data_IF_963791178877
#
_entry.id   IF_963791178877
#
_cell.length_a   1.000
_cell.length_b   1.000
_cell.length_c   1.000
_cell.angle_alpha   90.00
_cell.angle_beta   90.00
_cell.angle_gamma   90.00
#
_symmetry.space_group_name_H-M   'P 1'
#
loop_
_entity.id
_entity.type
_entity.pdbx_description
1 polymer ?
#
# COMPACT_ATOMS: atom_id res chain seq x y z
N UNK A 1 15.17 5.91 6.65
CA UNK A 1 14.37 5.44 7.63
C UNK A 1 13.94 4.08 7.33
N UNK A 2 14.55 2.94 8.19
CA UNK A 2 14.42 1.75 8.50
C UNK A 2 13.82 1.65 9.49
N UNK A 3 13.07 0.84 10.12
CA UNK A 3 12.44 0.60 12.07
C UNK A 3 11.54 1.36 11.62
N UNK A 4 10.66 2.33 10.97
CA UNK A 4 9.40 3.00 11.32
C UNK A 4 8.05 1.92 11.44
N UNK A 5 7.24 2.24 12.59
CA UNK A 5 6.31 1.30 12.86
C UNK A 5 5.13 1.69 12.70
N UNK A 6 4.47 0.68 11.77
CA UNK A 6 3.07 0.84 10.84
C UNK A 6 2.30 0.30 11.54
N UNK A 7 0.85 0.39 12.09
CA UNK A 7 -0.34 -0.71 12.04
C UNK A 7 -0.94 -0.79 10.46
N UNK A 8 -0.79 -2.45 10.34
CA UNK A 8 -1.26 -2.95 9.19
C UNK A 8 -2.37 -3.87 9.11
N UNK A 9 -3.03 -4.40 8.26
CA UNK A 9 -3.89 -5.23 8.03
C UNK A 9 -3.53 -6.51 7.53
N UNK A 10 -3.35 -7.99 8.29
CA UNK A 10 -2.73 -8.50 7.29
C UNK A 10 -3.95 -9.71 7.09
N UNK A 11 -5.25 -9.26 7.38
CA UNK A 11 -6.26 -10.27 6.77
C UNK A 11 -6.31 -11.64 8.33
N UNK A 12 -5.57 -11.32 8.93
CA UNK A 12 -5.91 -12.00 10.53
C UNK A 12 -7.16 -11.94 11.64
N UNK A 13 -8.20 -10.81 11.03
CA UNK A 13 -9.43 -10.04 12.10
C UNK A 13 -8.90 -8.98 13.36
N UNK A 14 -7.32 -8.60 12.73
CA UNK A 14 -7.30 -7.97 13.62
C UNK A 14 -5.66 -7.06 12.96
N UNK A 15 -5.48 -5.69 13.61
CA UNK A 15 -4.71 -5.06 13.15
C UNK A 15 -3.10 -5.21 13.65
N UNK A 16 -2.03 -5.54 12.37
CA UNK A 16 -0.67 -5.66 13.71
C UNK A 16 0.00 -4.49 13.72
N UNK A 17 1.26 -4.49 14.46
CA UNK A 17 2.27 -3.42 14.67
C UNK A 17 3.56 -4.14 13.45
N UNK A 18 3.84 -3.49 12.62
CA UNK A 18 5.04 -3.67 11.86
C UNK A 18 6.34 -3.33 11.92
N UNK A 19 7.18 -3.29 11.38
CA UNK A 19 8.64 -2.01 10.78
C UNK A 19 8.07 -2.03 9.28
N UNK A 20 8.39 -0.94 8.94
CA UNK A 20 9.18 -0.72 7.50
C UNK A 20 10.35 -1.01 7.21
N UNK A 21 10.25 -2.30 6.57
CA UNK A 21 11.63 -2.72 6.08
C UNK A 21 12.18 -1.92 4.52
N UNK A 22 11.35 -2.00 3.68
CA UNK A 22 11.77 -0.91 2.21
C UNK A 22 10.86 -0.03 2.06
N UNK A 23 11.24 1.16 1.59
CA UNK A 23 10.28 1.85 0.63
C UNK A 23 10.41 2.19 -0.96
N UNK A 24 9.66 1.87 -1.96
CA UNK A 24 10.09 2.11 -3.13
C UNK A 24 9.45 3.15 -3.48
N UNK A 25 10.08 4.55 -3.85
CA UNK A 25 9.66 5.27 -3.86
C UNK A 25 8.99 5.61 -4.99
N UNK A 26 9.42 4.51 -6.12
CA UNK A 26 9.50 5.04 -7.80
C UNK A 26 7.57 4.43 -7.73
N UNK A 27 7.25 3.33 -7.08
CA UNK A 27 6.14 2.44 -7.33
C UNK A 27 5.06 3.21 -5.68
N UNK A 28 5.32 4.34 -4.78
CA UNK A 28 4.74 4.47 -3.60
C UNK A 28 4.49 3.68 -3.08
N UNK A 29 5.26 2.08 -2.74
CA UNK A 29 4.85 1.27 -1.95
C UNK A 29 5.80 0.74 -0.76
N UNK A 30 5.32 0.85 -0.14
CA UNK A 30 6.13 0.53 1.48
C UNK A 30 5.67 -0.91 1.86
N UNK A 31 7.16 -1.85 1.96
CA UNK A 31 7.42 -2.87 2.49
C UNK A 31 7.32 -3.39 3.91
N UNK A 32 6.13 -3.85 4.80
CA UNK A 32 5.99 -3.89 6.35
C UNK A 32 6.17 -5.32 6.50
N UNK A 33 6.78 -5.45 7.30
CA UNK A 33 7.32 -6.86 8.15
C UNK A 33 6.69 -6.85 9.60
N UNK A 34 5.52 -8.07 9.99
CA UNK A 34 5.83 -8.13 11.87
C UNK A 34 5.98 -9.35 11.73
N UNK A 35 6.43 -9.89 13.18
CA UNK A 35 6.26 -11.32 13.58
C UNK A 35 5.34 -11.73 14.97
N UNK A 36 4.95 -12.03 14.95
CA UNK A 36 3.63 -12.62 16.01
C UNK A 36 3.69 -13.87 16.47
N UNK A 37 4.05 -14.45 17.33
CA UNK A 37 4.56 -15.85 18.04
C UNK A 37 5.05 -16.80 16.72
N UNK A 38 6.42 -16.59 16.55
CA UNK A 38 6.90 -16.66 15.74
C UNK A 38 6.91 -16.89 14.04
N UNK A 39 5.40 -16.18 13.68
CA UNK A 39 5.06 -16.46 12.60
C UNK A 39 5.05 -14.93 11.65
N UNK A 40 5.59 -15.27 10.58
CA UNK A 40 5.99 -13.49 9.62
C UNK A 40 4.48 -13.18 9.06
N UNK A 41 4.26 -11.93 9.17
CA UNK A 41 3.27 -11.10 8.14
C UNK A 41 4.26 -10.25 7.32
N UNK A 42 3.89 -10.62 6.22
CA UNK A 42 4.15 -9.56 5.27
C UNK A 42 3.57 -8.65 4.49
N UNK A 43 3.55 -7.07 3.87
CA UNK A 43 2.24 -7.08 3.48
C UNK A 43 2.86 -5.62 2.47
N UNK A 44 2.02 -5.10 1.32
CA UNK A 44 2.81 -4.01 0.48
C UNK A 44 2.04 -2.99 0.61
N UNK A 45 2.07 -1.81 1.16
CA UNK A 45 1.05 -0.96 1.33
C UNK A 45 1.49 0.46 0.40
N UNK A 46 0.54 0.74 -0.49
CA UNK A 46 0.21 1.99 -1.13
C UNK A 46 -0.08 2.82 -0.69
N UNK A 47 1.24 3.80 -0.42
CA UNK A 47 1.34 5.40 -0.07
C UNK A 47 0.72 6.74 -0.75
N UNK A 48 -0.28 7.25 -0.94
CA UNK A 48 -0.57 8.40 -1.01
C UNK A 48 -0.71 9.46 -0.63
N UNK A 49 0.31 10.76 -1.03
CA UNK A 49 0.33 12.00 -0.21
C UNK A 49 -1.29 13.08 -0.87
N UNK A 50 -2.16 13.11 0.31
CA UNK A 50 -3.55 13.75 -0.59
C UNK A 50 -3.01 15.34 -0.76
N UNK A 51 -3.61 15.54 -2.06
CA UNK A 51 -2.60 17.03 -2.51
C UNK A 51 -3.66 17.84 -2.22
N UNK A 52 -4.88 17.80 -1.29
CA UNK A 52 -6.22 18.86 -1.14
C UNK A 52 -6.53 19.30 -2.31
N UNK A 53 -6.67 18.77 -3.55
CA UNK A 53 -7.03 19.79 -5.03
C UNK A 53 -7.73 18.04 -5.95
N UNK A 54 -9.18 18.41 -5.87
CA UNK A 54 -9.69 17.76 -6.88
C UNK A 54 -8.76 17.51 -8.62
N UNK A 55 -8.65 16.72 -8.93
CA UNK A 55 -7.61 16.00 -10.13
C UNK A 55 -9.49 15.73 -11.08
N UNK A 56 -9.23 15.78 -12.30
CA UNK A 56 -10.32 15.56 -13.11
C UNK A 56 -9.28 13.88 -13.83
N UNK A 57 -9.02 13.06 -12.74
CA UNK A 57 -9.26 11.70 -12.86
C UNK A 57 -9.77 10.45 -12.18
N UNK A 58 -11.05 11.45 -12.12
CA UNK A 58 -12.21 10.18 -11.40
C UNK A 58 -13.26 10.18 -12.49
N UNK A 59 -13.34 10.25 -13.60
CA UNK A 59 -14.46 10.04 -14.83
C UNK A 59 -14.38 8.74 -14.73
N UNK A 60 -15.84 8.24 -15.14
CA UNK A 60 -15.99 7.04 -16.02
C UNK A 60 -15.06 6.32 -17.31
N UNK A 61 -14.41 7.51 -17.77
CA UNK A 61 -13.57 6.83 -18.59
C UNK A 61 -11.95 6.80 -18.56
N UNK A 62 -11.94 6.92 -17.11
CA UNK A 62 -10.38 6.42 -16.48
C UNK A 62 -10.76 4.91 -15.20
N UNK A 63 -12.20 5.04 -15.21
CA UNK A 63 -12.22 3.72 -14.61
C UNK A 63 -12.66 2.72 -15.22
N UNK A 64 -13.05 2.98 -16.47
CA UNK A 64 -12.87 1.55 -17.89
C UNK A 64 -11.10 1.43 -18.04
N UNK A 65 -10.47 2.40 -18.30
CA UNK A 65 -8.99 1.92 -18.35
C UNK A 65 -8.89 1.44 -17.64
N UNK A 66 -8.83 1.63 -16.29
CA UNK A 66 -8.73 0.15 -15.17
C UNK A 66 -9.57 -1.07 -14.89
N UNK A 67 -10.49 -1.24 -15.17
CA UNK A 67 -11.41 -2.08 -15.35
C UNK A 67 -10.47 -3.60 -16.00
N UNK A 68 -10.80 -4.52 -15.26
CA UNK A 68 -9.91 -6.03 -15.58
C UNK A 68 -8.39 -6.08 -15.81
N UNK A 69 -7.82 -4.71 -15.28
CA UNK A 69 -6.13 -4.47 -15.34
C UNK A 69 -5.78 -5.24 -14.28
N UNK A 70 -4.73 -6.05 -13.98
CA UNK A 70 -3.93 -6.50 -12.86
C UNK A 70 -3.34 -5.26 -12.09
N UNK A 71 -3.23 -5.31 -11.24
CA UNK A 71 -2.65 -4.45 -9.97
C UNK A 71 -1.18 -4.49 -10.34
N UNK A 72 -0.93 -3.02 -10.96
CA UNK A 72 0.69 -2.80 -10.54
C UNK A 72 0.71 -2.78 -12.59
N UNK A 73 -0.35 -3.38 -13.56
CA UNK A 73 -0.04 -2.89 -15.01
C UNK A 73 -0.39 -1.50 -15.22
N UNK A 74 -1.05 -0.76 -14.06
CA UNK A 74 -1.02 0.42 -14.81
C UNK A 74 -0.21 1.24 -13.62
N UNK A 75 0.40 2.84 -13.44
CA UNK A 75 0.71 4.10 -12.50
C UNK A 75 -0.58 3.53 -11.73
N UNK A 76 -0.30 4.09 -10.11
CA UNK A 76 -0.87 4.40 -9.11
C UNK A 76 -1.51 6.32 -9.35
#
# INVERSE_FOLDING_TARGET
MHGDLVWFDPGVGYVLPGEVMEYHRLGQVVTVQAVVNGETYTGSILVSVNPYRMFDIYGLDMVKRYEAQLLGSLPP
#
